data_IF_619461655955
#
_entry.id   IF_619461655955
#
_cell.length_a   1.000
_cell.length_b   1.000
_cell.length_c   1.000
_cell.angle_alpha   90.00
_cell.angle_beta   90.00
_cell.angle_gamma   90.00
#
_symmetry.space_group_name_H-M   'P 1'
#
loop_
_entity.id
_entity.type
_entity.pdbx_description
1 polymer ?
#
# COMPACT_ATOMS: atom_id res chain seq x y z
N UNK A 1 8.56 0.99 22.89
CA UNK A 1 8.28 0.12 21.47
C UNK A 1 9.33 1.25 20.27
N UNK A 2 9.60 0.39 19.73
CA UNK A 2 10.64 0.80 18.27
C UNK A 2 9.25 1.89 17.24
N UNK A 3 9.83 3.12 17.38
CA UNK A 3 8.94 4.07 16.23
C UNK A 3 8.47 2.90 15.03
N UNK A 4 7.66 2.71 14.42
CA UNK A 4 7.44 2.53 13.17
C UNK A 4 7.25 3.52 12.02
N UNK A 5 8.43 3.86 11.61
CA UNK A 5 8.28 4.80 10.31
C UNK A 5 7.27 4.72 9.70
N UNK A 6 6.59 3.60 8.90
CA UNK A 6 5.81 3.32 8.19
C UNK A 6 4.50 3.94 8.61
N UNK A 7 3.73 4.07 9.75
CA UNK A 7 2.85 4.05 10.55
C UNK A 7 2.07 5.25 9.93
N UNK A 8 0.61 5.18 10.03
CA UNK A 8 0.28 6.60 9.55
C UNK A 8 -0.83 5.75 8.18
N UNK A 9 -1.77 7.11 7.09
CA UNK A 9 -2.58 6.75 5.93
C UNK A 9 -1.07 7.71 4.92
N UNK A 10 -1.26 6.52 3.83
CA UNK A 10 -0.11 7.55 2.67
C UNK A 10 -1.16 7.29 1.78
N UNK A 11 -1.00 8.74 0.73
CA UNK A 11 -1.97 8.84 -0.52
C UNK A 11 -1.39 7.86 -1.70
N UNK A 12 -1.51 7.08 -2.68
CA UNK A 12 -1.18 6.88 -3.60
C UNK A 12 -1.34 7.94 -4.50
N UNK A 13 -0.45 8.12 -4.69
CA UNK A 13 -0.41 9.43 -6.11
C UNK A 13 -0.34 8.82 -7.50
N UNK A 14 0.46 7.27 -7.48
CA UNK A 14 0.81 6.97 -8.70
C UNK A 14 0.80 5.50 -8.88
N UNK A 15 0.35 5.12 -9.98
CA UNK A 15 0.56 4.04 -9.81
C UNK A 15 1.14 3.36 -11.80
N UNK A 16 2.23 2.58 -12.02
CA UNK A 16 2.43 2.35 -13.00
C UNK A 16 1.34 1.66 -13.95
N UNK A 17 0.44 0.81 -13.45
CA UNK A 17 -0.62 0.36 -14.30
C UNK A 17 -1.81 0.39 -14.56
N UNK A 18 -2.17 1.38 -13.37
CA UNK A 18 -3.39 2.02 -13.37
C UNK A 18 -3.06 3.41 -13.54
N UNK A 19 -3.70 4.46 -14.39
CA UNK A 19 -4.33 5.87 -14.50
C UNK A 19 -4.68 6.84 -13.76
N UNK A 20 -4.23 7.70 -13.14
CA UNK A 20 -4.85 8.86 -12.31
C UNK A 20 -6.42 9.06 -12.05
N UNK A 21 -7.15 8.48 -12.99
CA UNK A 21 -8.10 8.67 -13.25
C UNK A 21 -9.21 7.55 -12.62
N UNK A 22 -8.50 6.49 -12.99
CA UNK A 22 -8.79 4.81 -11.93
C UNK A 22 -8.59 5.11 -10.27
N UNK A 23 -7.40 5.36 -10.07
CA UNK A 23 -6.97 5.26 -8.85
C UNK A 23 -8.27 6.06 -7.58
N UNK A 24 -8.57 7.32 -7.83
CA UNK A 24 -9.09 7.69 -7.09
C UNK A 24 -10.83 7.53 -7.60
N UNK A 25 -11.59 6.19 -8.26
CA UNK A 25 -12.68 5.66 -8.98
C UNK A 25 -13.69 5.20 -8.01
N UNK A 26 -13.46 5.03 -6.64
CA UNK A 26 -13.97 4.53 -5.35
C UNK A 26 -14.06 5.33 -4.41
N UNK A 27 -12.85 5.77 -4.38
CA UNK A 27 -12.81 6.98 -3.44
C UNK A 27 -10.88 7.02 -3.09
N UNK A 28 -10.64 7.94 -2.56
CA UNK A 28 -8.92 8.39 -2.68
C UNK A 28 -8.03 7.50 -2.64
N UNK A 29 -7.18 6.97 -3.34
CA UNK A 29 -6.56 5.72 -3.12
C UNK A 29 -5.22 6.17 -2.12
N UNK A 30 -5.10 5.23 -0.98
CA UNK A 30 -4.62 4.77 0.01
C UNK A 30 -4.03 3.82 0.64
N UNK A 31 -3.04 3.70 0.95
CA UNK A 31 -2.09 2.49 1.96
C UNK A 31 -2.18 2.81 3.71
N UNK A 32 -3.00 2.33 4.12
CA UNK A 32 -2.62 2.88 5.80
C UNK A 32 -1.60 1.19 6.64
N UNK A 33 -0.87 1.91 7.30
CA UNK A 33 0.35 0.93 8.36
C UNK A 33 -0.64 1.61 9.24
N UNK A 34 -1.48 0.28 10.50
CA UNK A 34 -1.96 0.62 11.89
C UNK A 34 -1.42 -0.27 12.47
N UNK A 35 -1.76 -0.22 14.11
CA UNK A 35 -0.68 -0.89 14.91
C UNK A 35 -0.72 -2.32 15.05
N UNK A 36 -0.39 -3.05 15.57
CA UNK A 36 -0.20 -4.73 15.33
C UNK A 36 0.09 -5.15 14.37
N UNK A 37 0.55 -4.69 13.69
CA UNK A 37 1.47 -5.11 12.37
C UNK A 37 0.18 -5.24 11.32
N UNK A 38 -0.78 -4.44 10.99
CA UNK A 38 -1.74 -4.90 10.27
C UNK A 38 -2.14 -3.69 9.38
N UNK A 39 -2.98 -3.62 8.73
CA UNK A 39 -3.11 -1.95 7.84
C UNK A 39 -4.21 -2.09 6.70
N UNK A 40 -4.55 -1.43 5.59
CA UNK A 40 -5.63 -1.72 5.10
C UNK A 40 -4.78 -0.76 3.61
N UNK A 41 -5.61 -0.55 2.59
CA UNK A 41 -5.75 -0.12 1.30
C UNK A 41 -6.86 -0.13 0.20
N UNK A 42 -6.92 0.90 -0.48
CA UNK A 42 -7.79 1.28 -1.68
C UNK A 42 -7.36 1.71 -2.53
N UNK A 43 -7.67 1.56 -3.73
CA UNK A 43 -7.19 2.50 -5.39
C UNK A 43 -8.35 1.74 -6.31
N UNK A 44 -8.45 2.29 -7.17
CA UNK A 44 -10.20 2.27 -7.99
C UNK A 44 -11.00 0.88 -6.99
N UNK A 45 -11.74 -0.22 -7.96
CA UNK A 45 -11.92 -0.85 -7.21
C UNK A 45 -11.30 -1.97 -6.24
N UNK A 46 -10.01 -1.60 -5.83
CA UNK A 46 -9.55 -2.81 -5.64
C UNK A 46 -8.96 -2.44 -4.10
N UNK A 47 -9.29 -3.45 -2.97
CA UNK A 47 -9.24 -3.15 -1.42
C UNK A 47 -8.82 -3.99 -1.05
N UNK A 48 -8.09 -4.01 -0.10
CA UNK A 48 -7.81 -5.15 0.98
C UNK A 48 -7.60 -4.80 2.61
N UNK A 49 -7.61 -6.05 3.56
CA UNK A 49 -6.47 -5.67 4.89
C UNK A 49 -5.27 -5.89 4.72
N UNK A 50 -4.52 -5.80 4.97
CA UNK A 50 -2.92 -6.01 5.37
C UNK A 50 -2.28 -6.74 6.50
N UNK A 51 -1.50 -8.11 6.04
CA UNK A 51 -0.22 -9.02 7.44
C UNK A 51 0.73 -8.11 7.03
N UNK A 52 1.43 -7.46 7.87
CA UNK A 52 2.73 -6.29 7.43
C UNK A 52 4.05 -7.34 8.36
N UNK A 53 4.91 -7.04 7.63
CA UNK A 53 6.23 -7.92 8.42
C UNK A 53 7.05 -6.49 8.11
N UNK A 54 7.57 -6.08 9.22
CA UNK A 54 9.06 -5.64 9.34
C UNK A 54 10.20 -5.99 8.69
N UNK A 55 10.77 -5.29 7.69
CA UNK A 55 12.31 -5.81 7.48
C UNK A 55 13.69 -4.68 7.41
N UNK A 56 14.52 -5.18 6.95
CA UNK A 56 15.50 -4.60 6.31
C UNK A 56 15.96 -5.10 5.14
N UNK A 57 16.03 -4.11 3.97
CA UNK A 57 16.69 -4.46 2.33
C UNK A 57 17.91 -3.44 2.30
N UNK A 58 19.13 -4.00 2.22
CA UNK A 58 20.52 -3.25 1.92
C UNK A 58 20.75 -1.53 3.02
N UNK A 59 20.16 -2.56 4.38
CA UNK A 59 20.23 -1.54 5.49
C UNK A 59 19.31 -0.47 5.87
N UNK A 60 18.44 -0.61 4.72
CA UNK A 60 17.05 0.33 4.65
C UNK A 60 15.51 -0.60 5.56
N UNK A 61 15.03 0.45 6.43
CA UNK A 61 13.85 -0.19 6.41
C UNK A 61 13.09 -0.65 5.35
N UNK A 62 12.25 -1.92 5.57
CA UNK A 62 11.25 -2.04 4.21
C UNK A 62 9.79 -2.84 4.84
N UNK A 63 8.63 -2.25 4.85
CA UNK A 63 7.58 -3.20 4.98
C UNK A 63 6.74 -4.32 4.11
N UNK A 64 7.02 -5.58 4.24
CA UNK A 64 6.48 -6.54 3.31
C UNK A 64 5.00 -6.83 3.85
N UNK A 65 4.15 -7.24 2.92
CA UNK A 65 2.67 -7.50 3.58
C UNK A 65 1.98 -8.68 2.59
N UNK A 66 1.17 -9.57 3.05
CA UNK A 66 0.43 -10.15 2.45
C UNK A 66 -0.85 -9.33 2.46
N UNK A 67 -1.77 -9.39 1.70
CA UNK A 67 -3.32 -8.95 1.59
C UNK A 67 -4.74 -9.58 1.26
N UNK A 68 -5.56 -9.67 1.62
CA UNK A 68 -6.98 -10.21 1.16
C UNK A 68 -7.75 -9.10 1.00
N UNK A 69 -8.54 -9.19 0.21
CA UNK A 69 -9.93 -8.59 0.10
C UNK A 69 -10.23 -8.70 -0.98
N UNK A 70 -10.72 -7.33 -2.18
CA UNK A 70 -11.50 -7.54 -3.13
C UNK A 70 -11.22 -7.08 -4.22
N UNK A 71 -11.35 -7.64 -5.70
CA UNK A 71 -11.14 -6.41 -6.85
C UNK A 71 -12.35 -6.41 -7.55
N UNK A 72 -12.83 -5.18 -7.71
CA UNK A 72 -14.46 -5.23 -8.25
C UNK A 72 -15.18 -6.15 -7.01
N UNK A 73 -16.04 -7.03 -7.81
CA UNK A 73 -17.01 -7.66 -6.89
C UNK A 73 -16.54 -9.42 -6.73
N UNK A 74 -15.23 -9.52 -6.83
CA UNK A 74 -14.58 -10.71 -6.75
C UNK A 74 -13.57 -10.67 -5.19
N UNK A 75 -13.56 -11.90 -4.62
CA UNK A 75 -12.61 -11.91 -3.61
C UNK A 75 -10.95 -12.10 -4.48
N UNK A 76 -10.36 -10.98 -3.98
CA UNK A 76 -8.69 -11.26 -4.35
C UNK A 76 -7.58 -10.90 -3.26
N UNK A 77 -6.84 -11.64 -3.39
CA UNK A 77 -5.93 -11.63 -2.43
C UNK A 77 -4.46 -10.95 -3.17
N UNK A 78 -3.33 -10.96 -2.51
CA UNK A 78 -2.07 -10.48 -2.99
C UNK A 78 -1.03 -10.55 -2.06
N UNK A 79 0.42 -9.64 -2.36
CA UNK A 79 1.41 -9.08 -1.48
C UNK A 79 1.90 -8.06 -2.17
N UNK A 80 2.36 -7.32 -1.33
CA UNK A 80 3.49 -6.16 -1.39
C UNK A 80 4.31 -5.54 -0.60
N UNK A 81 5.32 -4.60 -0.96
CA UNK A 81 6.14 -4.32 0.00
C UNK A 81 6.17 -2.47 -0.36
N UNK A 82 6.82 -2.18 0.67
CA UNK A 82 6.60 -0.52 0.86
C UNK A 82 8.13 0.02 1.40
N UNK A 83 8.91 1.20 0.65
CA UNK A 83 10.26 1.26 1.38
C UNK A 83 9.66 3.04 1.11
N UNK A 84 10.68 3.99 2.58
CA UNK A 84 10.54 4.92 2.84
C UNK A 84 11.23 5.57 1.78
N UNK A 85 11.38 6.66 1.05
CA UNK A 85 12.10 7.66 0.54
C UNK A 85 12.27 9.09 1.28
N UNK A 86 13.03 10.29 0.34
CA UNK A 86 13.21 10.75 0.92
C UNK A 86 11.48 12.06 0.77
N UNK A 87 10.77 11.79 -0.21
CA UNK A 87 10.12 12.51 -1.04
C UNK A 87 8.61 11.62 -1.06
N UNK A 88 8.53 10.56 0.42
CA UNK A 88 7.47 9.95 0.98
C UNK A 88 7.95 8.28 1.07
N UNK A 89 7.08 7.77 0.06
CA UNK A 89 6.97 6.16 0.26
C UNK A 89 7.10 5.62 -1.43
N UNK A 90 7.80 4.77 -1.71
CA UNK A 90 7.94 3.70 -2.57
C UNK A 90 7.20 2.39 -2.60
N UNK A 91 6.48 1.26 -3.50
CA UNK A 91 6.34 -0.15 -3.23
C UNK A 91 5.71 -0.46 -4.33
N UNK A 92 5.57 -1.70 -4.39
CA UNK A 92 4.89 -2.61 -5.17
C UNK A 92 3.95 -3.66 -4.84
N UNK A 93 2.86 -3.53 -5.37
CA UNK A 93 1.49 -4.22 -5.07
C UNK A 93 1.42 -5.10 -6.09
N UNK A 94 1.55 -6.14 -5.69
CA UNK A 94 0.68 -7.57 -6.17
C UNK A 94 -0.45 -8.23 -6.30
N UNK A 95 -1.61 -8.37 -7.38
CA UNK A 95 -2.67 -9.25 -7.71
C UNK A 95 -2.47 -10.78 -7.96
N UNK A 96 -2.75 -11.34 -6.48
CA UNK A 96 -2.20 -13.01 -6.85
C UNK A 96 -3.45 -13.29 -8.08
N UNK A 97 -2.37 -14.32 -9.17
CA UNK A 97 -2.78 -14.43 -10.35
C UNK A 97 -3.21 -13.52 -11.21
N UNK A 98 -3.12 -12.13 -11.37
CA UNK A 98 -3.48 -10.90 -12.32
C UNK A 98 -2.12 -9.71 -12.26
N UNK A 99 -2.66 -8.61 -12.12
CA UNK A 99 -1.62 -7.36 -12.56
C UNK A 99 -0.44 -6.97 -11.25
N UNK A 100 -0.01 -6.56 -11.49
CA UNK A 100 0.72 -5.83 -10.28
C UNK A 100 1.40 -4.77 -11.01
N UNK A 101 1.57 -3.42 -9.63
CA UNK A 101 1.90 -2.51 -9.99
C UNK A 101 2.38 -1.99 -9.22
N UNK A 102 4.08 -1.29 -9.45
CA UNK A 102 4.86 -0.06 -8.32
C UNK A 102 3.78 0.64 -8.26
N UNK A 103 4.12 1.10 -7.09
CA UNK A 103 3.21 2.46 -6.73
C UNK A 103 4.46 3.92 -6.35
N UNK A 104 3.72 5.27 -5.70
CA UNK A 104 4.56 6.29 -5.01
C UNK A 104 2.98 6.61 -4.18
N UNK A 105 3.86 6.76 -2.85
CA UNK A 105 2.20 7.87 -1.88
C UNK A 105 3.18 8.72 -0.72
N UNK A 106 2.25 9.61 -0.74
CA UNK A 106 3.00 10.49 -0.13
C UNK A 106 2.36 10.48 1.19
N UNK A 107 2.90 11.36 2.68
CA UNK A 107 2.46 10.87 4.10
C UNK A 107 1.45 12.10 3.89
N UNK A 108 0.28 11.20 4.68
CA UNK A 108 -1.28 12.16 4.71
C UNK A 108 -0.84 13.17 6.18
N UNK A 109 -0.65 14.31 6.20
CA UNK A 109 -0.13 15.10 7.22
C UNK A 109 -2.11 15.26 7.71
N UNK A 110 -2.14 14.73 8.94
CA UNK A 110 -3.84 15.30 9.56
C UNK A 110 -3.93 16.53 9.71
N UNK A 111 -5.31 16.56 9.43
CA UNK A 111 -5.85 17.97 9.79
C UNK A 111 -6.32 17.95 11.01
#
# INVERSE_FOLDING_TARGET
>A
MAKNPFMGKWRIVHMDEWGEDYLDLVAPAHITFDKDDMGKFQFGAVQGWLDCRRGSRDGSPIIEFSWQGQNDSDEACGRGWAKLTAEGMEGHLFIHASDDSPFRAVKMVGK
#
